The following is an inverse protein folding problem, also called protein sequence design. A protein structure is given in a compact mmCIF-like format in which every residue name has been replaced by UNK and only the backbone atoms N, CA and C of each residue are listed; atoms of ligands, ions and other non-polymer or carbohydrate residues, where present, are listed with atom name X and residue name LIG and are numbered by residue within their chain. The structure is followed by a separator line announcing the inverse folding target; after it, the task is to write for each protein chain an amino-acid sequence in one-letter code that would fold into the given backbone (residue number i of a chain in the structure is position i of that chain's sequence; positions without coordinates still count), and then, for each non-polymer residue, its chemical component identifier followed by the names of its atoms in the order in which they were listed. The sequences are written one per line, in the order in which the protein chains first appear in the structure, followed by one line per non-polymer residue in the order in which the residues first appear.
data_IF_751422444864
#
_entry.id   IF_751422444864
#
_cell.length_a   1.000
_cell.length_b   1.000
_cell.length_c   1.000
_cell.angle_alpha   90.00
_cell.angle_beta   90.00
_cell.angle_gamma   90.00
#
_symmetry.space_group_name_H-M   'P 1'
#
loop_
_entity.id
_entity.type
_entity.pdbx_description
1 polymer ?
#
# COMPACT_ATOMS: atom_id res chain seq x y z
N UNK A 1 -3.18 8.54 3.98
CA UNK A 1 -3.41 8.38 3.23
C UNK A 1 -4.05 9.46 2.51
N UNK A 2 -3.80 10.31 1.31
CA UNK A 2 -4.73 11.11 0.27
C UNK A 2 -4.85 10.60 -0.92
N UNK A 3 -6.44 10.90 -1.23
CA UNK A 3 -6.43 10.13 -2.73
C UNK A 3 -7.17 11.24 -3.70
N UNK A 4 -6.90 11.10 -5.00
CA UNK A 4 -7.42 11.74 -5.73
C UNK A 4 -7.76 11.40 -7.18
N UNK A 5 -7.86 12.42 -8.40
CA UNK A 5 -8.71 11.50 -8.87
C UNK A 5 -9.66 10.38 -9.46
N UNK A 6 -9.99 10.61 -8.26
CA UNK A 6 -10.94 9.44 -7.84
C UNK A 6 -12.40 9.37 -9.03
N UNK A 7 -12.33 8.68 -9.84
CA UNK A 7 -13.23 8.82 -10.92
C UNK A 7 -13.55 7.55 -10.91
N UNK A 8 -14.85 7.37 -10.53
CA UNK A 8 -15.84 5.50 -10.29
C UNK A 8 -16.92 6.08 -11.97
N UNK A 9 -17.08 7.13 -12.55
CA UNK A 9 -17.66 7.25 -14.01
C UNK A 9 -16.76 7.39 -15.02
N UNK A 10 -15.63 7.33 -14.40
CA UNK A 10 -14.69 7.05 -15.85
C UNK A 10 -14.54 5.83 -16.52
N UNK A 11 -14.32 5.44 -17.53
CA UNK A 11 -13.49 4.41 -18.05
C UNK A 11 -12.73 4.22 -19.11
N UNK A 12 -11.42 3.65 -18.69
CA UNK A 12 -11.09 2.92 -17.25
C UNK A 12 -11.38 3.82 -15.84
N UNK A 13 -11.54 3.68 -15.14
CA UNK A 13 -11.65 3.90 -13.57
C UNK A 13 -10.43 4.41 -13.71
N UNK A 14 -10.59 5.73 -12.38
CA UNK A 14 -8.89 6.57 -12.39
C UNK A 14 -8.96 7.07 -11.01
N UNK A 15 -7.91 6.54 -10.36
CA UNK A 15 -8.05 6.68 -9.30
C UNK A 15 -6.10 6.73 -8.42
N UNK A 16 -5.41 7.93 -7.75
CA UNK A 16 -4.17 8.29 -7.65
C UNK A 16 -3.88 8.18 -5.71
N UNK A 17 -3.96 6.99 -5.21
CA UNK A 17 -3.46 6.73 -3.87
C UNK A 17 -1.87 7.41 -3.34
N UNK A 18 -1.64 8.74 -2.75
CA UNK A 18 -0.58 8.89 -1.89
C UNK A 18 -0.40 8.24 -0.42
N UNK A 19 0.36 8.51 0.19
CA UNK A 19 0.62 7.45 1.36
C UNK A 19 2.06 7.40 2.04
N UNK A 20 2.40 7.58 3.01
CA UNK A 20 3.69 7.35 3.36
C UNK A 20 3.79 6.10 4.03
N UNK A 21 4.96 5.22 4.07
CA UNK A 21 5.27 4.26 4.87
C UNK A 21 6.39 3.78 5.32
N UNK A 22 6.64 3.94 6.51
CA UNK A 22 7.63 4.12 7.51
C UNK A 22 8.46 2.60 7.56
N UNK A 23 9.41 2.33 7.31
CA UNK A 23 10.25 0.80 7.38
C UNK A 23 11.06 1.15 8.59
N UNK A 24 11.37 0.22 9.64
CA UNK A 24 12.54 0.13 10.53
C UNK A 24 13.37 -0.92 10.35
N UNK A 25 14.21 -1.31 10.74
CA UNK A 25 15.00 -2.27 11.09
C UNK A 25 15.75 -2.02 12.48
N UNK A 26 14.57 -2.96 13.03
CA UNK A 26 14.98 -3.24 15.04
C UNK A 26 16.66 -3.90 14.94
N UNK A 27 16.87 -4.64 14.05
CA UNK A 27 18.07 -5.30 14.25
C UNK A 27 19.21 -4.72 14.83
N UNK A 28 19.77 -5.55 15.87
CA UNK A 28 21.79 -4.57 15.95
C UNK A 28 22.38 -4.64 15.26
N UNK A 29 22.49 -6.15 14.84
CA UNK A 29 23.32 -6.54 14.47
C UNK A 29 23.59 -7.04 12.46
N UNK A 30 22.28 -7.11 12.36
CA UNK A 30 21.67 -7.61 11.10
C UNK A 30 21.40 -5.93 10.45
N UNK A 31 21.96 -6.33 8.85
CA UNK A 31 21.66 -5.56 8.04
C UNK A 31 20.20 -5.91 7.29
N UNK A 32 19.45 -5.11 6.71
CA UNK A 32 18.20 -5.19 6.16
C UNK A 32 18.72 -4.99 4.71
N UNK A 33 18.46 -5.69 3.77
CA UNK A 33 17.92 -5.66 2.43
C UNK A 33 16.75 -5.71 1.87
N UNK A 34 16.03 -4.87 1.22
CA UNK A 34 14.55 -5.49 0.68
C UNK A 34 15.09 -5.17 -1.41
N UNK A 35 14.93 -6.21 -1.26
CA UNK A 35 15.29 -6.71 -1.97
C UNK A 35 14.31 -6.39 -3.61
N UNK A 36 13.34 -6.38 -2.68
CA UNK A 36 11.49 -5.75 -4.19
C UNK A 36 10.75 -5.89 -2.82
N UNK A 37 9.99 -4.70 -3.28
CA UNK A 37 8.58 -4.25 -2.92
C UNK A 37 7.30 -3.79 -3.42
N UNK A 38 6.37 -4.72 -3.55
CA UNK A 38 5.10 -4.09 -4.66
C UNK A 38 3.91 -3.57 -3.39
N UNK A 39 3.17 -2.73 -4.12
CA UNK A 39 2.15 -2.10 -2.62
C UNK A 39 1.09 -2.06 -3.73
N UNK A 40 -0.06 -2.85 -3.52
CA UNK A 40 -1.53 -3.02 -4.13
C UNK A 40 -2.44 -2.55 -3.35
N UNK A 41 -3.52 -1.62 -3.56
CA UNK A 41 -4.65 -1.26 -3.08
C UNK A 41 -5.81 -2.13 -3.38
N UNK A 42 -6.51 -2.37 -2.62
CA UNK A 42 -7.50 -3.58 -2.83
C UNK A 42 -8.82 -2.76 -2.18
N UNK A 43 -10.08 -3.13 -3.00
CA UNK A 43 -11.47 -2.74 -2.59
C UNK A 43 -12.17 -3.95 -2.19
N UNK A 44 -12.59 -3.93 -1.14
CA UNK A 44 -13.20 -5.30 -0.23
C UNK A 44 -12.47 -6.27 -0.31
N UNK A 45 -10.92 -6.04 0.09
CA UNK A 45 -10.08 -7.24 0.36
C UNK A 45 -9.96 -7.68 -1.30
N UNK A 46 -11.01 -8.15 -2.16
CA UNK A 46 -10.86 -8.77 -3.05
C UNK A 46 -10.58 -8.49 -4.37
N UNK A 47 -10.52 -7.29 -4.52
CA UNK A 47 -10.33 -6.66 -5.88
C UNK A 47 -9.31 -5.59 -5.97
N UNK A 48 -8.26 -5.79 -6.51
CA UNK A 48 -6.73 -5.23 -6.96
C UNK A 48 -7.14 -3.93 -7.82
N UNK A 49 -7.23 -2.91 -7.00
CA UNK A 49 -7.54 -1.37 -8.02
C UNK A 49 -6.30 -0.09 -8.44
N UNK A 50 -5.28 -0.80 -8.07
CA UNK A 50 -4.52 -0.54 -8.08
C UNK A 50 -2.91 -0.50 -7.73
N UNK A 51 -1.94 -0.76 -8.15
CA UNK A 51 -0.69 -1.18 -8.04
C UNK A 51 0.63 -0.34 -8.19
N UNK A 52 1.54 -0.14 -7.55
CA UNK A 52 3.27 -0.13 -7.37
C UNK A 52 4.37 -0.80 -7.34
N UNK A 53 5.32 -0.52 -7.66
CA UNK A 53 6.63 -1.36 -7.51
C UNK A 53 7.51 0.04 -7.16
N UNK A 54 8.23 -0.55 -5.60
CA UNK A 54 9.64 0.41 -5.27
C UNK A 54 10.40 -0.46 -5.15
N UNK A 55 11.19 0.56 -5.79
CA UNK A 55 12.93 0.25 -6.03
C UNK A 55 13.39 -0.71 -4.58
N UNK A 56 14.52 -0.97 -4.64
CA UNK A 56 15.39 -2.55 -3.84
C UNK A 56 15.84 -1.27 -3.04
N UNK A 57 16.20 -1.22 -1.60
CA UNK A 57 16.74 -0.28 -1.20
C UNK A 57 17.72 -1.16 0.35
N UNK A 58 18.55 -0.65 0.76
CA UNK A 58 19.39 -1.29 2.33
C UNK A 58 19.14 -0.18 3.17
N UNK A 59 19.24 -0.85 4.31
CA UNK A 59 19.23 -0.60 5.57
C UNK A 59 20.34 -0.99 6.58
N UNK A 60 21.11 -0.34 7.33
CA UNK A 60 21.98 -0.89 7.82
C UNK A 60 20.82 -0.86 9.87
N UNK A 61 21.87 -1.27 10.71
CA UNK A 61 21.19 -1.85 11.68
C UNK A 61 20.34 -0.43 12.84
N UNK A 62 19.32 -0.54 12.97
CA UNK A 62 18.85 0.62 13.69
C UNK A 62 18.25 1.34 12.70
N UNK A 63 18.43 1.46 11.20
CA UNK A 63 18.06 2.48 10.64
C UNK A 63 16.09 2.55 10.67
N UNK A 64 15.52 3.71 10.30
CA UNK A 64 14.53 3.90 10.05
C UNK A 64 14.45 4.67 9.09
N UNK A 65 13.49 4.16 8.32
CA UNK A 65 13.23 5.37 6.78
C UNK A 65 11.76 5.61 6.56
N UNK A 66 11.67 6.84 5.76
CA UNK A 66 10.28 7.35 5.68
C UNK A 66 10.47 6.79 3.93
N UNK A 67 9.04 6.32 3.57
CA UNK A 67 9.03 6.90 1.70
C UNK A 67 7.69 7.40 1.33
N UNK A 68 7.33 8.22 0.73
CA UNK A 68 6.26 8.59 -0.24
C UNK A 68 6.01 7.24 -1.24
N UNK A 69 4.92 7.15 -1.08
CA UNK A 69 4.40 5.70 -2.13
C UNK A 69 3.21 6.69 -2.67
N UNK A 70 3.00 5.87 -4.06
CA UNK A 70 2.14 6.73 -5.17
C UNK A 70 1.67 5.28 -5.84
N UNK A 71 0.23 5.07 -5.61
CA UNK A 71 -0.09 4.00 -6.01
C UNK A 71 -1.30 4.64 -7.14
N UNK A 72 -1.49 4.22 -8.44
CA UNK A 72 -2.00 4.64 -9.71
C UNK A 72 -3.17 3.50 -9.50
N UNK A 73 -3.90 3.93 -10.12
CA UNK A 73 -5.17 2.58 -11.14
C UNK A 73 -4.02 2.31 -12.32
N UNK A 74 -4.09 0.57 -12.48
CA UNK A 74 -2.99 -0.21 -13.43
C UNK A 74 -4.20 0.86 -15.07
N UNK A 75 -2.87 1.04 -15.41
CA UNK A 75 -2.89 1.85 -17.03
C UNK A 75 -2.98 1.25 -18.30
N UNK A 76 -3.39 -0.06 -17.90
CA UNK A 76 -3.31 -1.21 -18.80
C UNK A 76 -4.82 -1.56 -19.01
N UNK A 77 -5.12 -2.27 -20.13
CA UNK A 77 -6.44 -3.04 -20.25
C UNK A 77 -6.30 -4.07 -19.42
N UNK A 78 -5.11 -4.82 -18.93
CA UNK A 78 -5.34 -6.07 -18.71
C UNK A 78 -5.49 -5.82 -16.73
N UNK A 79 -5.26 -4.71 -16.19
CA UNK A 79 -5.19 -4.36 -15.39
C UNK A 79 -6.08 -3.24 -15.09
N UNK A 80 -7.25 -2.93 -15.42
CA UNK A 80 -8.17 -2.11 -15.69
C UNK A 80 -9.21 -2.34 -14.68
N UNK A 81 -9.43 -1.98 -13.48
CA UNK A 81 -11.11 -2.34 -13.08
C UNK A 81 -12.02 -2.64 -13.50
N UNK A 82 -13.16 -3.72 -13.20
CA UNK A 82 -14.07 -3.80 -14.03
C UNK A 82 -15.07 -2.61 -13.58
N UNK A 83 -16.03 -2.34 -14.30
CA UNK A 83 -17.16 -0.96 -14.71
C UNK A 83 -17.77 -1.39 -13.46
N UNK A 84 -18.16 -2.65 -13.10
CA UNK A 84 -18.96 -2.88 -11.96
C UNK A 84 -18.65 -2.96 -10.65
N UNK A 85 -17.47 -3.28 -10.42
CA UNK A 85 -16.44 -2.67 -9.10
C UNK A 85 -16.32 -1.08 -9.01
N UNK A 86 -15.97 -0.12 -10.59
CA UNK A 86 -15.89 1.20 -10.29
C UNK A 86 -17.25 1.31 -9.55
N UNK A 87 -18.56 0.95 -10.33
CA UNK A 87 -19.81 1.43 -9.58
C UNK A 87 -20.18 1.33 -8.27
N UNK A 88 -19.80 0.36 -8.01
CA UNK A 88 -20.13 -0.37 -6.18
C UNK A 88 -19.31 0.75 -5.01
N UNK A 89 -17.74 1.07 -5.80
CA UNK A 89 -16.69 1.73 -5.16
C UNK A 89 -17.48 3.39 -5.36
N UNK A 90 -18.17 3.78 -6.60
CA UNK A 90 -19.15 4.74 -6.51
C UNK A 90 -20.37 5.05 -5.42
N UNK A 91 -21.04 4.04 -5.77
CA UNK A 91 -21.99 3.84 -4.34
C UNK A 91 -21.68 3.86 -2.90
N UNK A 92 -20.66 3.27 -2.28
CA UNK A 92 -20.44 3.47 -1.10
C UNK A 92 -19.57 4.57 -0.68
N UNK A 93 -18.99 5.32 -1.87
CA UNK A 93 -18.41 6.87 -1.94
C UNK A 93 -19.94 7.77 -1.49
N UNK A 94 -20.36 7.69 -2.32
CA UNK A 94 -22.50 7.99 -1.96
C UNK A 94 -22.19 8.19 -0.67
N UNK A 95 -22.39 6.63 -0.35
CA UNK A 95 -22.55 6.12 1.32
C UNK A 95 -22.11 7.03 2.56
N UNK A 96 -20.90 7.37 2.12
CA UNK A 96 -20.78 8.10 3.30
C UNK A 96 -18.81 7.98 3.23
N UNK A 97 -18.22 6.74 1.84
CA UNK A 97 -16.68 6.73 2.25
C UNK A 97 -16.54 5.67 1.57
N UNK A 98 -15.32 5.20 1.07
CA UNK A 98 -15.11 4.07 0.20
C UNK A 98 -14.01 3.30 1.28
N UNK A 99 -14.02 2.10 1.17
CA UNK A 99 -13.23 0.97 2.50
C UNK A 99 -11.95 0.42 1.42
N UNK A 100 -10.62 0.83 1.76
CA UNK A 100 -10.14 -0.08 1.07
C UNK A 100 -8.96 -1.01 1.94
N UNK A 101 -7.78 -1.65 1.73
CA UNK A 101 -7.60 -2.62 2.08
C UNK A 101 -5.32 -2.23 1.00
N UNK A 102 -4.75 -1.94 2.33
CA UNK A 102 -3.36 -1.83 1.32
C UNK A 102 -2.47 -2.96 1.65
N UNK A 103 -2.06 -3.76 0.96
CA UNK A 103 -1.31 -4.88 0.77
C UNK A 103 -0.10 -4.68 0.15
N UNK A 104 0.83 -5.07 1.21
CA UNK A 104 2.32 -4.64 0.88
C UNK A 104 3.18 -6.34 0.78
N UNK A 105 3.99 -6.26 -0.64
CA UNK A 105 4.84 -7.41 -0.21
C UNK A 105 5.90 -7.28 -0.91
N UNK A 106 7.38 -7.72 0.60
CA UNK A 106 8.19 -7.15 0.65
C UNK A 106 9.13 -8.72 0.25
N UNK A 107 9.64 -8.58 -0.49
CA UNK A 107 11.54 -9.53 -0.47
C UNK A 107 12.47 -8.86 0.75
N UNK A 108 13.02 -9.64 1.17
CA UNK A 108 13.74 -9.16 1.96
C UNK A 108 15.24 -10.20 2.17
N UNK A 109 16.12 -9.65 2.72
CA UNK A 109 17.51 -10.96 2.88
C UNK A 109 18.09 -9.88 4.39
N UNK A 110 18.38 -10.38 5.15
CA UNK A 110 19.18 -10.23 6.27
C UNK A 110 20.63 -10.71 6.29
N UNK A 111 21.31 -9.80 6.29
CA UNK A 111 22.94 -10.30 6.32
C UNK A 111 23.80 -9.52 7.27
N UNK A 112 24.24 -10.57 7.66
CA UNK A 112 25.36 -10.05 9.25
C UNK A 112 26.50 -9.14 9.05
N UNK A 113 27.10 -8.14 8.97
CA UNK A 113 28.12 -7.64 8.78
C UNK A 113 29.46 -8.04 10.00
N UNK A 114 29.28 -9.01 11.12
CA UNK A 114 30.05 -9.43 11.54
C UNK A 114 30.59 -10.93 11.12
N UNK A 115 29.24 -11.73 10.64
CA UNK A 115 29.47 -12.79 10.19
C UNK A 115 29.15 -13.33 8.76
N UNK A 116 30.31 -13.02 7.75
CA UNK A 116 29.93 -13.28 6.31
C UNK A 116 29.56 -14.33 6.05
N UNK A 117 28.86 -15.36 6.33
CA UNK A 117 28.09 -16.34 6.08
C UNK A 117 27.04 -16.09 6.20
N UNK A 118 25.81 -15.42 7.33
CA UNK A 118 25.02 -15.50 7.97
C UNK A 118 24.04 -14.67 7.01
N UNK A 119 23.20 -15.40 5.86
CA UNK A 119 22.20 -14.43 5.19
C UNK A 119 21.07 -15.49 5.16
N UNK A 120 19.90 -14.96 5.80
CA UNK A 120 18.56 -15.25 5.57
C UNK A 120 17.58 -14.24 4.63
N UNK A 121 16.94 -15.27 3.30
CA UNK A 121 15.77 -14.71 2.49
C UNK A 121 14.34 -14.58 3.99
N UNK A 122 13.81 -13.72 3.44
CA UNK A 122 12.42 -13.92 3.80
C UNK A 122 11.07 -13.08 3.22
N UNK A 123 9.80 -13.16 3.39
CA UNK A 123 8.78 -12.75 2.19
C UNK A 123 8.35 -12.01 3.04
N UNK A 124 8.26 -10.68 3.64
CA UNK A 124 7.11 -9.93 4.25
C UNK A 124 5.43 -9.96 3.65
N UNK A 125 4.67 -10.17 3.97
CA UNK A 125 3.37 -9.40 3.59
C UNK A 125 3.03 -8.27 5.04
N UNK A 126 2.43 -7.40 4.34
CA UNK A 126 2.09 -6.36 5.49
C UNK A 126 0.44 -6.09 4.73
N UNK A 127 -0.69 -6.61 5.43
CA UNK A 127 -1.78 -6.10 5.55
C UNK A 127 -2.36 -4.99 6.52
N UNK A 128 -3.43 -3.82 5.70
CA UNK A 128 -3.91 -2.82 6.50
C UNK A 128 -5.12 -2.66 5.84
N UNK A 129 -6.21 -3.86 7.14
CA UNK A 129 -7.88 -3.32 6.34
C UNK A 129 -8.36 -1.56 7.06
N UNK A 130 -9.70 -1.94 6.87
CA UNK A 130 -9.93 -0.68 6.78
C UNK A 130 -10.15 0.57 6.79
N UNK A 131 -9.10 0.95 6.01
CA UNK A 131 -9.03 2.19 5.47
C UNK A 131 -9.92 2.75 4.65
N UNK A 132 -10.19 2.97 5.42
CA UNK A 132 -11.90 4.28 5.21
C UNK A 132 -11.19 5.53 4.95
N UNK A 133 -11.85 5.77 3.30
CA UNK A 133 -11.13 7.03 2.42
C UNK A 133 -12.42 7.77 2.86
N UNK A 134 -12.79 8.91 3.33
CA UNK A 134 -13.78 10.22 3.11
C UNK A 134 -13.49 11.05 2.23
N UNK A 135 -14.47 11.29 1.00
CA UNK A 135 -14.88 12.50 0.23
C UNK A 135 -15.51 13.75 0.53
N UNK A 136 -14.57 14.29 0.24
CA UNK A 136 -15.56 15.79 1.00
C UNK A 136 -16.73 16.01 -0.18
N UNK A 137 -16.73 17.24 -0.47
CA UNK A 137 -17.66 17.84 -1.05
C UNK A 137 -17.48 18.13 -2.26
N UNK A 138 -16.16 17.45 -2.86
CA UNK A 138 -15.18 16.79 -3.96
C UNK A 138 -15.31 15.10 -4.17
N UNK A 139 -16.32 14.57 -4.64
CA UNK A 139 -16.28 13.03 -4.79
C UNK A 139 -15.00 12.83 -5.81
N UNK A 140 -13.79 13.37 -5.97
CA UNK A 140 -12.56 13.55 -6.73
C UNK A 140 -11.66 12.87 -6.02
N UNK A 141 -11.80 14.00 -4.52
CA UNK A 141 -10.52 14.29 -3.12
C UNK A 141 -10.71 13.24 -2.34
N UNK A 142 -10.07 12.67 -1.72
CA UNK A 142 -10.48 12.24 -0.50
C UNK A 142 -9.15 12.10 0.43
N UNK A 143 -9.58 11.38 1.90
CA UNK A 143 -8.99 11.55 3.14
C UNK A 143 -9.16 10.33 3.72
N UNK A 144 -8.10 9.52 4.50
CA UNK A 144 -8.16 8.30 4.95
C UNK A 144 -8.53 8.81 6.20
N UNK A 145 -9.75 7.97 7.07
CA UNK A 145 -10.54 8.44 8.13
C UNK A 145 -9.19 8.36 9.21
N UNK A 146 -9.53 9.90 10.12
CA UNK A 146 -8.65 9.92 11.27
C UNK A 146 -9.11 8.52 12.28
N UNK A 147 -8.29 7.59 12.70
CA UNK A 147 -8.31 6.63 13.51
C UNK A 147 -7.45 6.76 14.89
N UNK A 148 -7.28 7.01 15.82
CA UNK A 148 -6.52 6.90 17.16
C UNK A 148 -6.12 5.80 16.81
N UNK A 149 -4.86 5.38 17.49
CA UNK A 149 -4.04 4.15 17.75
C UNK A 149 -4.77 2.54 16.58
N UNK A 150 -4.73 3.10 15.46
CA UNK A 150 -4.67 2.33 14.29
C UNK A 150 -4.15 0.80 14.80
N UNK A 151 -5.23 -0.12 14.81
CA UNK A 151 -4.22 -1.75 14.90
C UNK A 151 -4.51 -2.56 13.77
N UNK A 152 -5.45 -1.79 12.72
CA UNK A 152 -5.59 -2.52 11.58
C UNK A 152 -4.48 -3.18 10.66
N UNK A 153 -3.42 -2.75 11.06
CA UNK A 153 -2.28 -3.33 10.11
C UNK A 153 -1.31 -4.18 10.83
N UNK A 154 -1.34 -5.39 10.00
CA UNK A 154 -0.63 -6.70 10.63
C UNK A 154 0.55 -7.12 9.61
N UNK A 155 1.67 -7.60 9.86
CA UNK A 155 2.46 -8.12 9.24
C UNK A 155 2.80 -10.03 9.40
N UNK A 156 2.83 -10.77 8.14
CA UNK A 156 3.18 -12.10 8.48
C UNK A 156 4.41 -12.34 7.98
N UNK A 157 5.17 -13.55 7.69
CA UNK A 157 5.94 -13.79 7.32
C UNK A 157 5.94 -15.38 6.10
#
# INVERSE_FOLDING_TARGET
MHVTNFNTDANPFTARWETEIRIENPNTKLYLYVDGMEVFMNYNDKYDVGFTWINPMFMESKNKTSMQVVINTGESAHHAVPIWIAQDMGKDQKNGGVNFVLKIKVWATLKSGMWLWFRRSLILNVECDDLKVNFGNSSREGTLEYIKDREDCYVST
#
